data_IF_139774069064
#
_entry.id   IF_139774069064
#
_cell.length_a   1.000
_cell.length_b   1.000
_cell.length_c   1.000
_cell.angle_alpha   90.00
_cell.angle_beta   90.00
_cell.angle_gamma   90.00
#
_symmetry.space_group_name_H-M   'P 1'
#
loop_
_entity.id
_entity.type
_entity.pdbx_description
1 polymer ?
#
# COMPACT_ATOMS: atom_id res chain seq x y z
N UNK A 1 -5.52 -17.70 4.77
CA UNK A 1 -4.88 -16.55 5.48
C UNK A 1 -4.02 -15.80 3.69
N UNK A 2 -3.47 -14.59 3.88
CA UNK A 2 -3.08 -14.16 2.63
C UNK A 2 -1.46 -13.53 3.53
N UNK A 3 -0.53 -13.75 2.68
CA UNK A 3 0.66 -13.09 3.21
C UNK A 3 1.55 -12.19 1.52
N UNK A 4 2.12 -11.25 2.43
CA UNK A 4 2.31 -10.04 1.25
C UNK A 4 3.70 -9.93 2.19
N UNK A 5 4.59 -9.18 1.38
CA UNK A 5 6.24 -8.38 1.55
C UNK A 5 5.61 -6.99 1.80
N UNK A 6 6.30 -6.04 2.77
CA UNK A 6 6.00 -5.29 3.07
C UNK A 6 7.61 -4.26 2.38
N UNK A 7 7.67 -3.43 1.70
CA UNK A 7 8.52 -2.88 0.47
C UNK A 7 8.25 -2.69 -0.86
N UNK A 8 7.04 -3.50 -0.84
CA UNK A 8 6.87 -3.52 -2.97
C UNK A 8 5.84 -2.75 -2.75
N UNK A 9 5.18 -2.39 -4.15
CA UNK A 9 4.30 -1.28 -4.42
C UNK A 9 4.38 0.08 -3.87
N UNK A 10 5.46 0.47 -4.13
CA UNK A 10 5.58 2.00 -3.89
C UNK A 10 5.28 2.77 -4.90
N UNK A 11 4.91 3.84 -4.71
CA UNK A 11 4.54 4.93 -6.16
C UNK A 11 5.69 6.12 -5.66
N UNK A 12 6.37 6.25 -4.60
CA UNK A 12 6.75 7.48 -4.60
C UNK A 12 8.21 6.67 -3.79
N UNK A 13 8.89 7.38 -2.70
CA UNK A 13 9.93 6.99 -2.17
C UNK A 13 11.07 6.48 -2.80
N UNK A 14 11.49 7.02 -4.54
CA UNK A 14 12.96 6.57 -5.47
C UNK A 14 11.87 5.56 -6.25
N UNK A 15 10.47 5.41 -6.07
CA UNK A 15 10.07 3.97 -6.70
C UNK A 15 9.49 4.93 -8.78
N UNK A 16 9.28 6.08 -8.15
CA UNK A 16 9.22 6.59 -9.56
C UNK A 16 10.29 7.81 -10.03
N UNK A 17 10.01 8.27 -11.03
CA UNK A 17 11.11 9.01 -12.13
C UNK A 17 11.02 10.58 -10.91
N UNK A 18 12.03 11.12 -10.76
CA UNK A 18 11.97 12.69 -10.43
C UNK A 18 12.81 13.30 -10.88
N UNK A 19 12.81 14.24 -10.98
CA UNK A 19 13.91 15.66 -11.08
C UNK A 19 14.69 16.50 -10.16
N UNK A 20 15.91 16.13 -10.29
CA UNK A 20 16.81 17.10 -9.21
C UNK A 20 17.68 17.88 -9.70
N UNK A 21 18.14 19.24 -9.73
CA UNK A 21 18.66 19.81 -10.12
C UNK A 21 18.67 19.77 -11.95
N UNK A 22 17.73 20.11 -12.62
CA UNK A 22 17.47 19.42 -14.14
C UNK A 22 18.01 18.21 -14.13
N UNK A 23 18.72 17.36 -13.67
CA UNK A 23 18.53 15.91 -13.79
C UNK A 23 17.44 14.70 -13.94
N UNK A 24 17.27 13.95 -14.46
CA UNK A 24 16.34 12.84 -14.36
C UNK A 24 17.14 11.83 -13.28
N UNK A 25 16.33 11.67 -12.49
CA UNK A 25 16.33 10.08 -11.28
C UNK A 25 15.55 9.17 -11.69
N UNK A 26 16.36 8.16 -12.32
CA UNK A 26 14.81 7.07 -12.71
C UNK A 26 14.60 6.56 -11.24
N UNK A 27 13.39 6.18 -11.47
CA UNK A 27 12.84 5.44 -9.95
C UNK A 27 13.29 4.14 -10.00
N UNK A 28 13.47 3.31 -9.16
CA UNK A 28 13.54 1.98 -8.87
C UNK A 28 12.56 0.83 -8.98
N UNK A 29 12.97 -0.10 -9.89
CA UNK A 29 11.85 -0.84 -10.67
C UNK A 29 11.30 -2.25 -9.20
N UNK A 30 12.84 -2.27 -8.59
CA UNK A 30 11.92 -3.45 -7.47
C UNK A 30 11.34 -2.50 -6.75
N UNK A 31 11.38 -1.47 -6.16
CA UNK A 31 10.08 -0.61 -5.25
C UNK A 31 9.16 -0.26 -5.83
N UNK A 32 9.08 -0.18 -7.12
CA UNK A 32 7.64 -0.05 -8.04
C UNK A 32 7.23 -1.55 -8.11
N UNK A 33 7.48 -2.38 -8.34
CA UNK A 33 6.89 -3.77 -8.54
C UNK A 33 5.97 -4.46 -7.56
N UNK A 34 4.88 -5.22 -7.64
CA UNK A 34 3.78 -5.42 -6.98
C UNK A 34 2.96 -4.48 -6.33
N UNK A 35 2.66 -5.03 -4.90
CA UNK A 35 1.52 -4.08 -4.48
C UNK A 35 1.95 -4.07 -3.11
N UNK A 36 1.27 -2.91 -2.83
CA UNK A 36 1.18 -2.60 -1.34
C UNK A 36 -0.14 -2.35 -0.31
N UNK A 37 -0.02 -3.14 0.32
CA UNK A 37 -1.47 -3.52 0.76
C UNK A 37 -1.60 -2.73 2.47
N UNK A 38 -1.05 -1.76 2.81
CA UNK A 38 -1.50 -1.03 3.46
C UNK A 38 -2.51 -0.11 3.47
N UNK A 39 -2.79 0.45 2.32
CA UNK A 39 -4.14 0.99 1.71
C UNK A 39 -5.28 0.14 2.28
N UNK A 40 -5.43 -1.05 1.99
CA UNK A 40 -6.45 -1.88 2.10
C UNK A 40 -6.79 -2.47 3.82
N UNK A 41 -6.08 -2.01 4.37
CA UNK A 41 -6.24 -2.29 6.24
C UNK A 41 -6.75 -2.20 7.24
N UNK A 42 -7.59 -2.62 7.63
CA UNK A 42 -8.68 -2.24 8.73
C UNK A 42 -8.29 -0.78 9.22
N UNK A 43 -9.50 -0.10 9.07
CA UNK A 43 -8.83 1.59 9.82
C UNK A 43 -9.63 1.22 11.34
N UNK A 44 -9.53 1.76 12.46
CA UNK A 44 -10.00 2.24 13.05
C UNK A 44 -11.96 2.76 13.27
N UNK A 45 -12.52 2.69 13.69
CA UNK A 45 -13.66 2.80 13.02
C UNK A 45 -14.35 4.25 14.04
N UNK A 46 -13.46 4.47 15.42
CA UNK A 46 -13.48 5.47 16.04
C UNK A 46 -12.48 6.23 16.14
N UNK A 47 -11.58 6.36 15.23
CA UNK A 47 -10.26 7.48 14.88
C UNK A 47 -10.48 7.70 13.36
N UNK A 48 -10.47 8.77 13.28
CA UNK A 48 -10.33 9.19 11.48
C UNK A 48 -8.70 8.98 10.75
N UNK A 49 -9.08 8.15 9.75
CA UNK A 49 -7.53 7.85 9.20
C UNK A 49 -6.77 7.08 9.90
N UNK A 50 -6.85 6.47 11.23
CA UNK A 50 -6.27 6.19 11.50
C UNK A 50 -6.04 4.52 11.30
N UNK A 51 -5.29 3.64 11.34
CA UNK A 51 -5.51 1.63 11.47
C UNK A 51 -5.91 1.52 12.81
N UNK A 52 -6.18 0.18 12.81
CA UNK A 52 -7.08 -0.08 14.07
C UNK A 52 -5.88 -0.52 15.26
N UNK A 53 -6.37 0.39 16.27
CA UNK A 53 -5.50 0.24 17.59
C UNK A 53 -5.95 -0.90 18.53
N UNK A 54 -4.78 -1.10 18.87
CA UNK A 54 -4.69 -1.92 20.53
C UNK A 54 -4.53 -0.72 21.55
N UNK A 55 -5.82 -0.81 22.14
CA UNK A 55 -6.13 -0.22 23.37
C UNK A 55 -5.00 -0.44 24.86
N UNK A 56 -4.48 -1.62 24.78
CA UNK A 56 -3.33 -1.99 25.74
C UNK A 56 -2.21 -1.45 25.81
N UNK A 57 -1.66 -1.92 24.21
CA UNK A 57 -0.40 -1.88 24.26
C UNK A 57 -0.30 -0.64 23.01
N UNK A 58 -1.31 0.03 23.14
CA UNK A 58 -0.44 1.55 22.30
C UNK A 58 -0.15 0.97 20.80
N UNK A 59 -0.44 -0.01 20.29
CA UNK A 59 0.02 -0.84 18.83
C UNK A 59 -0.57 -0.52 17.49
N UNK A 60 -0.04 -0.78 16.67
CA UNK A 60 -1.23 -0.95 15.60
C UNK A 60 -1.65 -2.61 15.46
N UNK A 61 -2.67 -2.65 15.30
CA UNK A 61 -3.41 -4.08 14.42
C UNK A 61 -2.75 -4.53 12.95
N UNK A 62 -2.11 -4.93 12.70
CA UNK A 62 -1.90 -5.86 10.94
C UNK A 62 -2.22 -6.62 10.45
N UNK A 63 -2.60 -7.65 11.49
CA UNK A 63 -3.53 -9.36 10.75
C UNK A 63 -4.66 -9.10 11.26
N UNK A 64 -5.68 -8.54 11.48
CA UNK A 64 -6.83 -8.55 11.37
C UNK A 64 -7.43 -7.71 10.48
N UNK A 65 -7.28 -7.79 8.91
CA UNK A 65 -8.14 -7.05 8.21
C UNK A 65 -7.87 -8.70 7.22
N UNK A 66 -9.96 -8.66 7.10
CA UNK A 66 -10.55 -9.43 6.29
C UNK A 66 -10.24 -9.07 4.99
N UNK A 67 -9.76 -10.19 3.67
CA UNK A 67 -9.55 -9.75 2.64
C UNK A 67 -10.41 -10.43 1.63
N UNK A 68 -10.71 -10.10 0.27
CA UNK A 68 -11.20 -11.40 -0.58
C UNK A 68 -10.14 -11.04 -1.98
N UNK A 69 -9.57 -12.06 -2.31
CA UNK A 69 -8.51 -12.12 -3.62
C UNK A 69 -9.77 -12.28 -4.82
N UNK A 70 -9.43 -11.35 -6.03
CA UNK A 70 -10.43 -11.38 -6.96
C UNK A 70 -9.73 -11.52 -8.27
N UNK A 71 -9.61 -12.02 -9.28
CA UNK A 71 -9.32 -11.94 -10.83
C UNK A 71 -9.44 -10.21 -11.07
N UNK A 72 -8.11 -9.93 -11.57
CA UNK A 72 -7.71 -8.81 -11.63
C UNK A 72 -8.56 -8.70 -13.35
N UNK A 73 -9.39 -8.03 -13.75
CA UNK A 73 -10.17 -7.56 -15.17
C UNK A 73 -9.70 -6.31 -15.56
N UNK A 74 -8.20 -5.86 -16.24
CA UNK A 74 -7.44 -5.33 -16.75
C UNK A 74 -8.62 -3.93 -17.55
N UNK A 75 -9.46 -4.53 -18.50
CA UNK A 75 -10.40 -3.82 -18.61
C UNK A 75 -11.55 -3.15 -18.31
N UNK A 76 -11.38 -3.40 -17.07
CA UNK A 76 -12.49 -3.02 -16.03
C UNK A 76 -11.90 -1.71 -14.69
N UNK A 77 -10.94 -2.35 -14.60
CA UNK A 77 -10.46 -1.93 -13.17
C UNK A 77 -9.78 -0.66 -13.71
N UNK A 78 -9.44 -0.11 -15.06
CA UNK A 78 -8.38 1.17 -15.21
C UNK A 78 -9.84 2.20 -15.35
N UNK A 79 -11.38 2.09 -14.63
CA UNK A 79 -12.18 2.94 -14.39
C UNK A 79 -12.38 3.46 -12.81
N UNK A 80 -11.20 3.40 -12.39
CA UNK A 80 -10.74 3.55 -11.10
C UNK A 80 -9.66 4.44 -10.66
N UNK A 81 -9.07 4.49 -11.77
CA UNK A 81 -7.15 5.04 -11.63
C UNK A 81 -6.81 6.63 -11.81
#
# INVERSE_FOLDING_TARGET
VILFEVGYGHWGYGASNYQVAGKRVAGDKVRRAGIHLNPIMRRDPDVWQMALMDLTGGSVVFYNTRARVERADMAKDVAYA
#
